data_IF_220226174132
#
_entry.id   IF_220226174132
#
_cell.length_a   1.000
_cell.length_b   1.000
_cell.length_c   1.000
_cell.angle_alpha   90.00
_cell.angle_beta   90.00
_cell.angle_gamma   90.00
#
_symmetry.space_group_name_H-M   'P 1'
#
loop_
_entity.id
_entity.type
_entity.pdbx_description
1 polymer ?
#
# COMPACT_ATOMS: atom_id res chain seq x y z
N UNK A 1 49.05 18.62 35.10
CA UNK A 1 48.70 18.96 33.64
C UNK A 1 47.66 17.60 33.33
N UNK A 2 46.48 17.80 33.62
CA UNK A 2 45.86 15.92 33.49
C UNK A 2 44.88 16.72 32.06
N UNK A 3 45.53 15.20 31.04
CA UNK A 3 44.67 14.99 29.75
C UNK A 3 43.30 14.17 30.39
N UNK A 4 41.96 14.92 30.33
CA UNK A 4 41.03 14.19 29.93
C UNK A 4 41.04 13.91 28.23
N UNK A 5 40.76 12.65 28.55
CA UNK A 5 40.40 11.92 27.28
C UNK A 5 38.75 11.78 26.96
N UNK A 6 38.65 12.81 26.53
CA UNK A 6 36.78 12.20 25.88
C UNK A 6 36.95 11.08 25.42
N UNK A 7 36.40 9.52 25.27
CA UNK A 7 35.88 9.00 24.69
C UNK A 7 34.47 8.85 24.60
N UNK A 8 34.48 9.18 22.90
CA UNK A 8 33.24 9.53 22.07
C UNK A 8 33.01 7.96 21.97
N UNK A 9 31.74 7.36 22.62
CA UNK A 9 31.29 5.84 22.38
C UNK A 9 30.45 6.75 20.80
N UNK A 10 30.96 6.22 20.04
CA UNK A 10 30.12 6.49 18.48
C UNK A 10 29.08 5.03 18.47
N UNK A 11 28.07 5.27 19.20
CA UNK A 11 26.95 4.16 18.99
C UNK A 11 26.31 4.24 17.65
N UNK A 12 27.09 2.96 17.09
CA UNK A 12 26.85 1.83 15.59
C UNK A 12 25.21 1.84 15.94
N UNK A 13 23.89 2.31 15.66
CA UNK A 13 23.19 1.99 15.40
C UNK A 13 23.02 0.64 14.03
N UNK A 14 22.80 -0.05 14.33
CA UNK A 14 22.65 -1.18 13.15
C UNK A 14 21.25 -1.57 13.28
N UNK A 15 20.66 -1.15 11.88
CA UNK A 15 19.55 -0.81 11.38
C UNK A 15 19.47 -2.24 10.79
N UNK A 16 18.63 -2.88 11.45
CA UNK A 16 18.33 -4.26 11.59
C UNK A 16 17.26 -4.00 10.60
N UNK A 17 17.39 -5.02 9.03
CA UNK A 17 16.25 -5.16 8.24
C UNK A 17 15.23 -6.28 8.75
N UNK A 18 13.95 -6.73 8.87
CA UNK A 18 13.44 -7.88 8.78
C UNK A 18 13.75 -8.37 7.10
N UNK A 19 13.95 -9.85 7.37
CA UNK A 19 13.76 -10.74 5.79
C UNK A 19 12.67 -11.45 6.59
N UNK A 20 11.45 -11.36 5.33
CA UNK A 20 10.31 -12.01 5.05
C UNK A 20 10.27 -13.50 4.02
N UNK A 21 10.27 -14.48 4.49
CA UNK A 21 10.51 -15.46 4.33
C UNK A 21 8.56 -16.05 3.94
N UNK A 22 8.56 -16.10 2.75
CA UNK A 22 7.31 -16.98 2.33
C UNK A 22 6.94 -18.18 2.00
N UNK A 23 5.65 -19.02 2.35
CA UNK A 23 5.75 -19.82 1.79
C UNK A 23 5.46 -20.31 0.25
N UNK A 24 6.38 -20.76 -0.60
CA UNK A 24 6.03 -20.81 -2.07
C UNK A 24 5.06 -22.21 -2.48
N UNK A 25 4.52 -22.33 -1.28
CA UNK A 25 3.43 -23.85 -2.05
C UNK A 25 1.91 -22.79 -1.69
N UNK A 26 1.96 -21.84 -1.60
CA UNK A 26 0.85 -20.61 -1.43
C UNK A 26 0.79 -19.76 -2.65
N UNK A 27 -0.41 -19.68 -3.61
CA UNK A 27 -0.65 -19.10 -4.68
C UNK A 27 -0.83 -17.61 -4.76
N UNK A 28 -0.46 -16.97 -3.28
CA UNK A 28 -0.92 -15.42 -3.17
C UNK A 28 -0.15 -15.32 -2.24
N UNK A 29 -0.09 -13.67 -2.08
CA UNK A 29 1.06 -13.12 -1.32
C UNK A 29 2.12 -13.72 -1.05
N UNK A 30 2.99 -13.74 -1.81
CA UNK A 30 4.76 -14.68 -2.57
C UNK A 30 5.13 -13.35 -3.16
N UNK A 31 6.23 -12.71 -3.23
CA UNK A 31 7.17 -12.25 -4.22
C UNK A 31 7.73 -13.30 -4.96
N UNK A 32 8.08 -12.86 -5.92
CA UNK A 32 9.49 -13.34 -7.02
C UNK A 32 10.52 -13.42 -6.26
N UNK A 33 10.72 -12.30 -5.58
CA UNK A 33 12.16 -11.75 -4.67
C UNK A 33 11.70 -12.21 -2.98
N UNK A 34 12.94 -12.40 -2.41
CA UNK A 34 12.76 -12.05 -0.96
C UNK A 34 12.34 -10.73 -0.12
N UNK A 35 11.57 -10.32 0.18
CA UNK A 35 11.13 -9.42 1.23
C UNK A 35 11.94 -9.07 2.15
N UNK A 36 12.59 -7.85 2.17
CA UNK A 36 13.63 -6.96 2.60
C UNK A 36 12.67 -5.76 3.04
N UNK A 37 12.29 -5.55 4.40
CA UNK A 37 12.01 -4.45 5.09
C UNK A 37 12.90 -4.14 6.18
N UNK A 38 13.53 -2.71 6.27
CA UNK A 38 14.07 -2.12 7.11
C UNK A 38 13.17 -1.04 7.91
N UNK A 39 13.35 -1.35 9.33
CA UNK A 39 12.17 -0.19 10.10
C UNK A 39 12.91 0.99 10.20
N UNK A 40 12.84 1.77 9.12
CA UNK A 40 13.17 3.20 9.14
C UNK A 40 12.23 3.89 9.79
N UNK A 41 12.92 4.89 10.45
CA UNK A 41 12.24 5.88 11.83
C UNK A 41 11.35 6.96 10.57
N UNK A 42 11.65 7.56 9.33
CA UNK A 42 12.13 8.52 8.73
C UNK A 42 12.13 7.87 7.21
N UNK A 43 10.60 8.12 6.28
CA UNK A 43 10.48 8.98 5.27
C UNK A 43 10.34 7.37 3.85
N UNK A 44 10.50 6.20 4.76
CA UNK A 44 10.22 4.87 4.03
C UNK A 44 12.15 4.48 3.02
N UNK A 45 11.85 3.76 2.55
CA UNK A 45 12.69 3.00 1.64
C UNK A 45 12.73 2.55 0.31
N UNK A 46 13.30 2.66 -0.46
CA UNK A 46 12.85 2.08 -2.05
C UNK A 46 13.33 0.94 -1.78
N UNK A 47 12.08 0.25 -2.06
CA UNK A 47 11.64 -0.85 -2.51
C UNK A 47 12.44 -1.59 -3.47
N UNK A 48 13.08 -3.21 -3.17
CA UNK A 48 14.00 -3.90 -3.76
C UNK A 48 13.35 -3.86 -5.30
N UNK A 49 13.76 -4.38 -5.85
CA UNK A 49 13.04 -4.45 -7.67
C UNK A 49 12.68 -6.05 -7.63
N UNK A 50 11.29 -5.84 -7.81
CA UNK A 50 10.32 -6.75 -7.77
C UNK A 50 9.77 -7.39 -6.45
N UNK A 51 10.24 -7.00 -5.56
CA UNK A 51 9.40 -6.81 -4.60
C UNK A 51 8.52 -7.31 -4.10
N UNK A 52 7.07 -6.82 -4.72
CA UNK A 52 6.21 -5.94 -4.58
C UNK A 52 5.05 -6.70 -5.91
N UNK A 53 4.86 -7.57 -6.36
CA UNK A 53 4.82 -7.94 -7.70
C UNK A 53 3.39 -7.69 -7.95
N UNK A 54 2.36 -7.44 -6.81
CA UNK A 54 1.31 -7.07 -6.93
C UNK A 54 0.38 -5.77 -7.45
N UNK A 55 1.79 -5.17 -6.79
CA UNK A 55 1.74 -3.35 -6.62
C UNK A 55 1.45 -2.95 -8.14
N UNK A 56 0.22 -2.14 -8.57
CA UNK A 56 0.03 -1.43 -10.20
C UNK A 56 -0.32 0.14 -9.36
N UNK A 57 0.34 0.97 -10.42
CA UNK A 57 0.09 2.30 -10.67
C UNK A 57 -1.43 2.23 -11.72
N UNK A 58 -2.60 2.71 -10.23
CA UNK A 58 -3.98 3.22 -11.65
C UNK A 58 -3.54 4.85 -12.25
N UNK A 59 -3.73 4.84 -13.46
CA UNK A 59 -3.05 5.68 -13.97
C UNK A 59 -4.36 6.26 -15.10
N UNK A 60 -4.60 8.07 -15.06
CA UNK A 60 -6.00 8.48 -15.42
C UNK A 60 -5.20 9.08 -16.73
N UNK A 61 -5.28 9.40 -17.87
CA UNK A 61 -4.56 9.92 -18.60
C UNK A 61 -3.31 9.72 -18.81
N UNK A 62 -2.85 8.72 -18.68
CA UNK A 62 -1.24 7.77 -18.25
C UNK A 62 -0.25 8.67 -17.57
N UNK A 63 -1.12 9.34 -16.86
CA UNK A 63 -0.58 10.12 -15.47
C UNK A 63 -0.94 9.34 -13.98
N UNK A 64 -0.09 8.72 -13.57
CA UNK A 64 -0.22 8.24 -12.05
C UNK A 64 -1.30 8.79 -10.94
N UNK A 65 -1.83 8.42 -10.52
CA UNK A 65 -2.94 9.26 -9.81
C UNK A 65 -3.19 8.47 -8.26
N UNK A 66 -2.87 7.23 -8.34
CA UNK A 66 -3.28 6.18 -7.28
C UNK A 66 -2.27 4.94 -7.36
N UNK A 67 -2.53 3.93 -6.19
CA UNK A 67 -2.16 2.65 -6.19
C UNK A 67 -3.01 1.83 -6.14
N UNK A 68 -3.05 0.10 -6.77
CA UNK A 68 -3.81 -0.69 -6.54
C UNK A 68 -2.83 -2.21 -6.10
N UNK A 69 -4.00 -3.00 -5.80
CA UNK A 69 -3.31 -4.25 -5.58
C UNK A 69 -4.47 -5.10 -6.75
N UNK A 70 -3.38 -6.00 -7.07
CA UNK A 70 -3.46 -7.14 -8.21
C UNK A 70 -4.39 -8.32 -7.35
N UNK A 71 -5.22 -8.53 -7.25
CA UNK A 71 -6.35 -9.99 -6.48
C UNK A 71 -5.70 -11.36 -8.03
N UNK A 72 -6.52 -10.80 -8.92
CA UNK A 72 -6.23 -11.72 -10.16
C UNK A 72 -5.24 -11.22 -11.14
N UNK A 73 -5.44 -12.13 -12.34
CA UNK A 73 -4.78 -11.37 -14.00
C UNK A 73 -5.51 -10.28 -14.42
N UNK A 74 -6.77 -10.14 -13.82
CA UNK A 74 -7.97 -9.25 -13.90
C UNK A 74 -8.60 -8.33 -13.40
N UNK A 75 -8.54 -8.34 -11.96
CA UNK A 75 -9.21 -8.01 -10.94
C UNK A 75 -7.79 -7.11 -10.09
N UNK A 76 -7.81 -6.00 -10.05
CA UNK A 76 -7.39 -5.08 -8.90
C UNK A 76 -8.42 -4.81 -7.85
N UNK A 77 -8.02 -3.93 -6.66
CA UNK A 77 -8.63 -3.19 -5.77
C UNK A 77 -7.87 -1.84 -5.34
N UNK A 78 -8.55 -1.02 -5.12
CA UNK A 78 -8.33 0.61 -4.71
C UNK A 78 -8.94 0.76 -4.10
N UNK A 79 -8.53 2.47 -3.40
CA UNK A 79 -9.43 3.27 -2.75
C UNK A 79 -10.64 3.59 -3.81
N UNK A 80 -12.11 3.41 -3.55
CA UNK A 80 -13.52 4.04 -4.31
C UNK A 80 -12.93 6.15 -4.66
N UNK A 81 -12.47 6.57 -3.62
CA UNK A 81 -12.21 7.98 -3.78
C UNK A 81 -11.29 8.48 -5.19
N UNK A 82 -10.37 7.27 -5.68
CA UNK A 82 -9.58 7.50 -6.52
C UNK A 82 -10.28 7.31 -8.36
N UNK A 83 -11.38 6.74 -7.87
CA UNK A 83 -12.32 6.68 -9.21
C UNK A 83 -13.71 7.16 -9.12
N UNK A 84 -14.09 7.84 -8.01
CA UNK A 84 -15.66 8.30 -7.70
C UNK A 84 -15.79 9.25 -8.61
N UNK A 85 -15.20 9.93 -8.30
CA UNK A 85 -15.72 12.11 -9.28
C UNK A 85 -15.06 11.22 -10.83
N UNK A 86 -14.81 10.39 -11.47
CA UNK A 86 -14.59 9.97 -13.25
C UNK A 86 -15.20 8.95 -13.38
N UNK A 87 -16.08 8.37 -12.61
CA UNK A 87 -17.00 7.13 -13.03
C UNK A 87 -17.31 7.35 -14.76
N UNK A 88 -17.48 8.37 -15.15
CA UNK A 88 -17.71 9.34 -16.85
C UNK A 88 -16.81 8.58 -17.53
N UNK A 89 -15.66 8.40 -17.23
CA UNK A 89 -14.45 8.47 -18.19
C UNK A 89 -13.65 7.24 -17.71
N UNK A 90 -14.23 6.24 -17.28
CA UNK A 90 -13.69 4.93 -17.23
C UNK A 90 -12.56 4.61 -18.45
N UNK A 91 -12.90 4.77 -19.97
CA UNK A 91 -12.24 4.74 -21.05
C UNK A 91 -10.56 5.16 -20.59
N UNK A 92 -10.13 5.82 -19.76
CA UNK A 92 -9.30 6.87 -19.63
C UNK A 92 -8.93 6.73 -18.66
N UNK A 93 -8.39 5.40 -18.29
CA UNK A 93 -7.83 4.43 -16.97
C UNK A 93 -7.42 3.52 -17.37
N UNK A 94 -5.92 3.21 -16.69
CA UNK A 94 -5.18 2.21 -17.14
C UNK A 94 -4.59 1.23 -15.92
N UNK A 95 -3.92 0.55 -16.00
CA UNK A 95 -3.19 0.11 -15.33
C UNK A 95 -1.72 -0.11 -15.79
N UNK A 96 -0.43 0.09 -14.74
CA UNK A 96 0.48 -0.02 -15.05
C UNK A 96 1.23 -1.05 -13.96
N UNK A 97 1.55 -2.16 -14.96
CA UNK A 97 1.68 -3.29 -13.92
C UNK A 97 3.66 -4.18 -14.48
N UNK A 98 3.64 -4.36 -13.37
CA UNK A 98 5.44 -5.31 -13.26
C UNK A 98 6.27 -4.54 -13.50
N UNK A 99 6.70 -3.09 -12.99
CA UNK A 99 7.45 -2.76 -12.95
C UNK A 99 7.38 -1.96 -11.47
N UNK A 100 9.16 -1.68 -11.03
CA UNK A 100 9.05 -0.43 -9.70
C UNK A 100 9.24 0.62 -10.25
N UNK A 101 9.01 1.21 -11.21
CA UNK A 101 9.01 2.45 -11.89
C UNK A 101 8.19 3.17 -12.74
N UNK A 102 7.77 4.27 -12.47
CA UNK A 102 6.80 5.16 -13.24
C UNK A 102 6.95 5.32 -14.80
N UNK A 103 8.20 5.57 -14.94
CA UNK A 103 8.92 6.48 -15.96
C UNK A 103 9.76 5.45 -17.14
N UNK A 104 10.14 4.39 -16.77
CA UNK A 104 10.71 3.56 -17.33
C UNK A 104 10.14 2.20 -18.31
N UNK A 105 9.75 3.12 -19.69
CA UNK A 105 9.44 2.26 -20.88
C UNK A 105 10.48 1.00 -21.27
N UNK A 106 11.38 0.84 -20.97
CA UNK A 106 12.38 -0.23 -21.08
C UNK A 106 12.68 -1.60 -20.32
N UNK A 107 11.40 -1.31 -18.94
CA UNK A 107 11.83 -2.41 -18.52
C UNK A 107 11.08 -3.37 -19.35
N UNK A 108 10.95 -4.47 -19.83
CA UNK A 108 10.65 -5.78 -20.41
C UNK A 108 9.31 -6.30 -20.28
N UNK A 109 9.11 -5.95 -18.63
CA UNK A 109 8.15 -6.42 -17.59
C UNK A 109 6.89 -5.73 -17.96
N UNK A 110 6.96 -4.73 -18.39
CA UNK A 110 5.61 -4.20 -17.96
C UNK A 110 4.56 -4.30 -18.65
N UNK A 111 3.44 -4.35 -18.00
CA UNK A 111 2.38 -4.51 -18.70
C UNK A 111 1.32 -3.29 -18.76
N UNK A 112 0.36 -2.70 -19.83
CA UNK A 112 -0.44 -1.88 -19.33
C UNK A 112 -1.84 -2.54 -19.48
N UNK A 113 -2.73 -2.37 -18.95
CA UNK A 113 -4.09 -2.59 -19.34
C UNK A 113 -5.30 -1.50 -19.44
N UNK A 114 -5.92 -1.31 -19.64
CA UNK A 114 -7.69 -0.39 -20.05
C UNK A 114 -8.09 -0.71 -19.07
N UNK A 115 -8.76 -0.23 -18.30
CA UNK A 115 -9.72 -0.13 -17.28
C UNK A 115 -11.06 -0.55 -18.15
N UNK A 116 -11.78 -2.13 -17.45
CA UNK A 116 -12.85 -2.36 -18.37
C UNK A 116 -14.37 -2.07 -18.10
N UNK A 117 -14.32 -1.89 -16.25
CA UNK A 117 -15.63 -1.53 -15.64
C UNK A 117 -15.00 -1.47 -14.16
N UNK A 118 -15.56 -0.27 -12.86
CA UNK A 118 -14.88 -0.45 -11.86
C UNK A 118 -16.49 -0.83 -10.88
N UNK A 119 -16.09 -1.21 -10.01
CA UNK A 119 -17.29 -1.31 -9.07
C UNK A 119 -16.91 -1.05 -8.19
N UNK A 120 -17.43 -0.07 -7.55
CA UNK A 120 -16.82 0.63 -5.92
C UNK A 120 -17.90 0.00 -5.01
N UNK A 121 -17.38 0.23 -3.62
CA UNK A 121 -18.72 -0.12 -2.74
C UNK A 121 -20.11 0.87 -2.79
N UNK A 122 -20.79 -0.25 -2.76
CA UNK A 122 -22.19 0.39 -2.59
C UNK A 122 -22.37 1.67 -1.63
N UNK A 123 -21.62 1.15 -0.41
CA UNK A 123 -21.90 2.31 1.09
C UNK A 123 -20.83 3.38 0.88
N UNK A 124 -19.83 3.82 0.03
CA UNK A 124 -19.16 3.95 -0.09
C UNK A 124 -19.54 5.81 -0.14
N UNK A 125 -19.12 6.24 0.54
CA UNK A 125 -19.07 7.81 1.86
C UNK A 125 -18.09 8.99 1.39
N UNK A 126 -18.49 9.92 0.28
CA UNK A 126 -17.40 10.62 -0.03
C UNK A 126 -17.00 11.91 0.59
N UNK A 127 -17.89 12.13 1.91
CA UNK A 127 -17.58 13.26 3.19
C UNK A 127 -16.74 12.10 4.57
N UNK A 128 -17.39 10.92 4.79
CA UNK A 128 -16.69 10.38 5.55
C UNK A 128 -15.51 9.25 5.03
N UNK A 129 -15.42 9.39 3.95
CA UNK A 129 -14.52 8.23 3.66
C UNK A 129 -14.65 6.85 3.62
N UNK A 130 -15.57 6.60 4.58
CA UNK A 130 -16.26 5.35 4.94
C UNK A 130 -16.43 4.20 3.72
N UNK A 131 -16.13 3.18 3.71
CA UNK A 131 -16.11 2.21 2.85
C UNK A 131 -15.44 2.48 1.37
N UNK A 132 -13.92 3.07 1.94
CA UNK A 132 -13.17 3.41 0.82
C UNK A 132 -12.68 2.44 -0.05
N UNK A 133 -13.16 1.70 -1.15
CA UNK A 133 -12.88 0.44 -1.71
C UNK A 133 -13.86 0.68 -2.86
N UNK A 134 -12.50 0.29 -3.89
CA UNK A 134 -13.07 -0.26 -5.46
C UNK A 134 -12.38 -1.26 -6.13
N UNK A 135 -13.10 -2.06 -6.84
CA UNK A 135 -12.55 -2.89 -7.77
C UNK A 135 -12.65 -2.57 -8.88
N UNK A 136 -11.37 -3.12 -9.24
CA UNK A 136 -11.32 -2.17 -11.23
C UNK A 136 -10.89 -3.96 -11.86
N UNK A 137 -12.00 -4.17 -12.84
CA UNK A 137 -11.58 -4.73 -13.74
C UNK A 137 -11.09 -4.66 -15.34
N UNK A 138 -9.75 -5.39 -15.50
CA UNK A 138 -9.32 -4.91 -17.38
C UNK A 138 -8.86 -6.35 -17.86
N UNK A 139 -8.35 -6.35 -18.77
CA UNK A 139 -8.38 -7.23 -20.01
C UNK A 139 -6.56 -8.47 -19.31
N UNK A 140 -6.79 -9.07 -19.42
CA UNK A 140 -5.89 -9.86 -18.61
C UNK A 140 -4.77 -9.55 -18.73
N UNK A 141 -4.05 -9.65 -17.88
CA UNK A 141 -2.77 -9.43 -17.31
C UNK A 141 -2.00 -11.16 -18.06
N UNK A 142 -1.00 -10.91 -18.52
CA UNK A 142 -0.12 -12.43 -19.11
C UNK A 142 0.77 -12.72 -17.81
N UNK A 143 0.44 -13.47 -17.56
CA UNK A 143 1.40 -14.43 -16.50
C UNK A 143 2.34 -15.06 -16.84
N UNK A 144 3.57 -15.27 -17.03
CA UNK A 144 4.84 -16.49 -17.15
C UNK A 144 5.69 -16.15 -16.63
N UNK A 145 6.54 -17.44 -16.73
CA UNK A 145 7.59 -17.52 -15.41
C UNK A 145 8.33 -16.78 -15.25
N UNK A 146 8.81 -15.57 -16.26
CA UNK A 146 9.97 -14.23 -16.39
C UNK A 146 8.92 -13.05 -15.89
N UNK A 147 7.55 -13.33 -15.87
CA UNK A 147 6.58 -11.95 -15.34
C UNK A 147 7.17 -11.91 -13.93
N UNK A 148 7.12 -10.61 -13.69
CA UNK A 148 7.19 -10.25 -12.14
C UNK A 148 6.24 -9.80 -11.23
N UNK A 149 4.96 -10.29 -11.59
CA UNK A 149 3.86 -10.53 -11.33
C UNK A 149 2.69 -11.21 -10.41
N UNK A 150 2.69 -10.82 -8.95
CA UNK A 150 2.17 -11.41 -8.62
C UNK A 150 0.36 -11.28 -7.85
N UNK A 151 0.52 -12.05 -6.85
CA UNK A 151 -1.07 -11.60 -6.35
C UNK A 151 -1.02 -11.35 -4.74
N UNK A 152 -1.98 -10.47 -3.88
CA UNK A 152 -1.89 -10.08 -2.55
C UNK A 152 -2.44 -10.86 -2.49
N UNK A 153 -2.72 -11.90 -1.08
CA UNK A 153 -3.25 -13.08 -0.25
C UNK A 153 -4.70 -11.79 0.12
N UNK A 154 -6.05 -12.11 0.08
CA UNK A 154 -7.05 -11.31 0.61
C UNK A 154 -6.90 -11.79 2.45
N UNK A 155 -7.71 -11.13 3.12
CA UNK A 155 -7.84 -12.15 4.89
C UNK A 155 -8.83 -12.80 4.37
N UNK A 156 -9.40 -14.23 5.28
CA UNK A 156 -9.76 -15.20 5.67
C UNK A 156 -10.91 -14.55 6.18
N UNK A 157 -12.23 -14.63 6.09
CA UNK A 157 -13.25 -14.97 6.94
C UNK A 157 -13.64 -14.51 7.71
N UNK A 158 -13.72 -13.78 9.11
CA UNK A 158 -13.48 -13.22 10.23
C UNK A 158 -11.54 -13.10 10.43
N UNK A 159 -11.01 -13.26 9.54
CA UNK A 159 -9.33 -12.83 10.42
C UNK A 159 -9.18 -11.46 9.72
N UNK A 160 -8.67 -11.01 10.88
CA UNK A 160 -8.38 -9.30 10.70
C UNK A 160 -7.00 -9.39 10.73
N UNK A 161 -5.81 -9.12 9.64
CA UNK A 161 -4.75 -9.68 9.63
C UNK A 161 -3.94 -8.57 10.66
N UNK A 162 -4.70 -7.40 10.96
CA UNK A 162 -3.71 -6.76 11.60
C UNK A 162 -4.37 -6.41 13.17
N UNK A 163 -2.97 -6.05 13.87
CA UNK A 163 -3.28 -6.26 15.57
C UNK A 163 -2.66 -4.69 16.08
N UNK A 164 -3.37 -4.04 16.97
CA UNK A 164 -2.59 -3.27 17.77
C UNK A 164 -1.50 -3.51 17.97
N UNK A 165 0.07 -2.23 17.20
CA UNK A 165 1.18 -2.66 17.33
C UNK A 165 1.94 -3.68 16.53
N UNK A 166 1.24 -4.14 15.69
CA UNK A 166 1.60 -5.32 14.77
C UNK A 166 2.49 -4.44 13.65
N UNK A 167 3.43 -4.85 13.10
CA UNK A 167 4.18 -4.27 11.97
C UNK A 167 3.28 -4.33 10.64
N UNK A 168 2.69 -3.37 10.28
CA UNK A 168 2.31 -3.41 8.92
C UNK A 168 3.69 -2.67 7.68
N UNK A 169 3.24 -3.24 6.40
CA UNK A 169 3.96 -2.44 5.49
C UNK A 169 3.13 -1.89 4.36
N UNK A 170 3.38 -0.40 4.30
CA UNK A 170 2.48 0.33 3.50
C UNK A 170 3.70 0.00 2.19
N UNK A 171 3.34 0.54 0.67
CA UNK A 171 4.11 0.67 -0.40
C UNK A 171 3.80 0.99 -1.64
N UNK A 172 4.35 2.14 -3.00
CA UNK A 172 3.67 3.12 -3.35
C UNK A 172 4.13 4.30 -3.91
N UNK A 173 4.03 5.35 -4.85
CA UNK A 173 4.73 5.91 -5.50
C UNK A 173 4.52 7.32 -5.03
N UNK A 174 3.88 7.71 -3.69
CA UNK A 174 3.17 8.72 -3.48
C UNK A 174 4.42 10.18 -2.77
N UNK A 175 4.46 10.77 -3.07
CA UNK A 175 5.69 12.35 -2.33
C UNK A 175 6.43 11.92 -1.91
N UNK A 176 7.27 11.59 -1.50
CA UNK A 176 8.82 11.71 -0.85
C UNK A 176 8.73 12.88 0.67
N UNK A 177 8.31 14.15 0.34
CA UNK A 177 8.00 14.72 1.29
C UNK A 177 6.49 15.68 0.97
N UNK A 178 6.33 16.01 1.94
CA UNK A 178 4.63 16.78 1.80
C UNK A 178 4.75 17.44 1.00
N UNK A 179 5.71 18.58 1.14
CA UNK A 179 6.10 19.95 0.19
C UNK A 179 6.49 20.12 -1.30
N UNK A 180 6.65 18.94 -1.67
CA UNK A 180 7.09 18.54 -2.77
C UNK A 180 6.31 18.05 -3.37
N UNK A 181 5.47 18.25 -4.56
CA UNK A 181 4.22 17.59 -5.28
C UNK A 181 4.60 17.12 -6.39
N UNK A 182 5.16 15.95 -5.77
CA UNK A 182 6.15 15.28 -7.17
C UNK A 182 6.00 13.62 -6.74
N UNK A 183 5.34 13.03 -7.40
CA UNK A 183 5.07 11.25 -7.50
C UNK A 183 6.55 10.97 -7.50
N UNK A 184 7.13 9.83 -6.05
CA UNK A 184 7.99 8.99 -6.35
C UNK A 184 8.51 7.95 -7.84
N UNK A 185 9.30 8.42 -9.09
CA UNK A 185 9.39 7.10 -9.92
C UNK A 185 9.67 6.04 -9.27
N UNK A 186 10.37 6.05 -8.68
CA UNK A 186 10.72 4.25 -7.61
C UNK A 186 9.82 4.27 -6.80
N UNK A 187 9.46 2.46 -7.05
CA UNK A 187 8.60 2.21 -5.74
C UNK A 187 9.26 2.34 -4.59
N UNK A 188 8.31 3.61 -3.62
CA UNK A 188 8.87 2.59 -2.09
C UNK A 188 8.28 1.86 -0.82
N UNK A 189 8.43 1.58 0.11
CA UNK A 189 8.09 1.13 0.92
C UNK A 189 8.21 1.24 2.25
N UNK A 190 7.28 1.55 3.06
CA UNK A 190 7.48 1.97 4.97
C UNK A 190 6.84 0.73 5.78
N UNK A 191 7.40 0.88 6.95
CA UNK A 191 6.89 0.03 8.16
C UNK A 191 6.10 0.54 8.65
N UNK A 192 5.13 0.87 9.16
CA UNK A 192 4.01 1.08 10.02
C UNK A 192 3.58 0.15 11.26
N UNK A 193 2.75 0.61 12.32
CA UNK A 193 2.11 0.50 13.04
C UNK A 193 0.83 0.75 13.01
N UNK A 194 -0.35 -0.28 13.59
CA UNK A 194 -1.69 -0.31 14.14
C UNK A 194 -1.74 0.23 15.35
N UNK A 195 -2.37 1.61 14.97
CA UNK A 195 -3.01 2.01 16.59
C UNK A 195 -4.62 1.86 16.71
N UNK A 196 -4.43 1.57 18.29
CA UNK A 196 -5.65 1.53 18.40
C UNK A 196 -6.71 2.39 18.11
N UNK A 197 -8.14 2.48 18.01
CA UNK A 197 -9.00 2.87 17.35
C UNK A 197 -9.56 4.00 18.21
N UNK A 198 -9.23 3.76 19.88
CA UNK A 198 -9.54 4.70 20.71
C UNK A 198 -8.36 5.09 21.43
N UNK A 199 -7.29 5.33 20.30
CA UNK A 199 -6.44 6.03 20.40
C UNK A 199 -6.31 7.76 20.02
N UNK A 200 -5.71 8.68 20.99
CA UNK A 200 -5.88 9.71 20.66
C UNK A 200 -5.18 9.99 19.27
N UNK A 201 -4.35 9.77 18.66
CA UNK A 201 -3.43 10.06 17.45
C UNK A 201 -4.58 9.33 16.38
N UNK A 202 -5.38 8.24 16.84
CA UNK A 202 -6.32 7.58 15.85
C UNK A 202 -7.99 8.47 16.23
N UNK A 203 -8.13 9.01 16.94
CA UNK A 203 -9.15 10.28 17.21
C UNK A 203 -9.34 11.55 16.05
N UNK A 204 -7.80 11.63 15.79
CA UNK A 204 -7.36 13.25 15.12
C UNK A 204 -7.19 12.43 14.48
N UNK A 205 -6.49 11.89 13.13
CA UNK A 205 -6.34 11.29 12.39
C UNK A 205 -7.88 11.36 11.28
N UNK A 206 -9.01 12.06 11.62
CA UNK A 206 -10.09 11.82 10.76
C UNK A 206 -11.13 10.32 10.66
N UNK A 207 -10.41 9.53 11.26
CA UNK A 207 -11.18 8.65 11.33
C UNK A 207 -12.82 8.21 11.65
N UNK A 208 -13.38 8.10 11.00
CA UNK A 208 -15.26 8.65 11.61
C UNK A 208 -15.63 7.20 11.87
N UNK A 209 -15.10 5.82 11.67
CA UNK A 209 -15.95 4.64 11.24
C UNK A 209 -14.62 3.37 11.59
N UNK A 210 -14.48 2.73 12.60
CA UNK A 210 -13.41 1.80 13.31
C UNK A 210 -14.13 0.09 12.75
N UNK A 211 -15.19 0.34 12.49
CA UNK A 211 -15.67 -1.27 11.72
C UNK A 211 -15.50 -1.45 10.47
N UNK A 212 -15.12 -0.44 9.45
CA UNK A 212 -14.59 -0.30 8.26
C UNK A 212 -13.62 0.42 7.81
N UNK A 213 -12.66 1.09 8.72
CA UNK A 213 -11.64 1.85 9.31
C UNK A 213 -10.31 1.11 10.07
N UNK A 214 -9.57 1.96 10.15
CA UNK A 214 -8.02 1.89 10.84
C UNK A 214 -7.08 2.87 10.45
N UNK A 215 -6.03 3.09 11.56
CA UNK A 215 -5.12 4.09 11.57
C UNK A 215 -3.96 3.14 11.91
N UNK A 216 -3.02 3.62 10.49
CA UNK A 216 -1.70 3.11 10.75
C UNK A 216 -0.51 4.03 10.74
N UNK A 217 0.48 3.94 11.39
CA UNK A 217 1.57 5.07 11.19
C UNK A 217 2.93 4.58 11.70
N UNK A 218 3.86 5.84 11.98
CA UNK A 218 4.72 5.40 12.97
C UNK A 218 4.80 7.49 13.26
N UNK A 219 6.36 7.35 14.34
CA UNK A 219 6.43 9.10 14.92
C UNK A 219 6.51 10.17 13.51
N UNK A 220 7.48 9.44 12.56
CA UNK A 220 7.95 9.71 11.20
C UNK A 220 8.09 9.29 9.93
N UNK A 221 7.24 8.25 9.80
CA UNK A 221 7.09 7.72 8.58
C UNK A 221 5.61 7.29 7.94
N UNK A 222 4.98 7.62 6.95
CA UNK A 222 3.24 7.58 7.01
C UNK A 222 3.27 7.10 5.21
N UNK A 223 2.40 6.84 4.82
CA UNK A 223 1.72 7.47 3.14
C UNK A 223 1.49 8.49 3.26
N UNK A 224 1.64 9.06 1.60
CA UNK A 224 1.27 9.99 1.16
C UNK A 224 0.90 10.57 0.34
N UNK A 225 0.57 11.30 -0.67
CA UNK A 225 -0.26 11.74 -1.51
C UNK A 225 0.17 11.05 -2.90
N UNK A 226 -0.61 10.09 -3.17
CA UNK A 226 0.33 9.23 -4.40
C UNK A 226 -0.18 7.95 -3.87
N UNK A 227 0.38 7.35 -2.84
CA UNK A 227 -0.15 6.54 -2.39
C UNK A 227 -1.70 5.78 -1.97
N UNK A 228 -2.23 6.78 -2.43
CA UNK A 228 -4.19 6.76 -2.25
C UNK A 228 -4.51 5.31 -2.67
N UNK A 229 -5.20 4.30 -2.75
CA UNK A 229 -5.27 3.12 -2.90
C UNK A 229 -4.48 1.95 -3.35
N UNK A 230 -3.23 2.17 -2.68
CA UNK A 230 -1.88 1.65 -2.60
C UNK A 230 -2.53 0.40 -1.38
N UNK A 231 -1.62 -0.74 -0.98
CA UNK A 231 -1.96 -1.48 -0.09
C UNK A 231 -1.27 -1.10 1.03
N UNK A 232 -1.92 -1.48 2.03
CA UNK A 232 -1.09 -1.87 3.49
C UNK A 232 -0.90 -3.38 4.12
N UNK A 233 -0.41 -3.94 3.84
CA UNK A 233 0.21 -5.52 4.03
C UNK A 233 0.55 -5.88 5.68
N UNK A 234 -0.03 -7.28 6.16
CA UNK A 234 0.34 -7.93 7.43
C UNK A 234 1.13 -8.88 6.75
N UNK A 235 2.34 -9.52 6.95
CA UNK A 235 2.88 -11.05 6.92
C UNK A 235 2.39 -11.99 8.30
N UNK A 236 1.63 -12.90 7.48
CA UNK A 236 0.34 -13.86 8.31
C UNK A 236 0.67 -14.80 7.80
N UNK A 237 1.49 -15.89 8.59
CA UNK A 237 1.29 -17.73 8.26
C UNK A 237 1.97 -17.73 6.68
N UNK A 238 3.38 -16.85 6.70
CA UNK A 238 4.30 -16.93 5.79
C UNK A 238 3.58 -16.25 4.15
N UNK A 239 2.79 -15.42 4.32
CA UNK A 239 2.48 -14.80 3.21
C UNK A 239 1.88 -13.82 3.96
N UNK A 240 1.95 -12.76 2.76
CA UNK A 240 1.92 -10.83 2.25
C UNK A 240 0.17 -10.91 2.51
N UNK A 241 -0.41 -10.39 2.97
CA UNK A 241 -1.95 -10.32 3.23
C UNK A 241 -2.44 -8.75 3.27
N UNK A 242 -3.48 -8.57 2.48
CA UNK A 242 -4.09 -7.16 2.46
C UNK A 242 -4.71 -7.23 3.42
N UNK A 243 -4.59 -6.21 4.36
CA UNK A 243 -4.93 -5.51 5.32
C UNK A 243 -5.59 -4.38 5.36
N UNK A 244 -5.12 -3.16 4.80
CA UNK A 244 -5.67 -2.48 4.47
C UNK A 244 -5.93 -1.27 3.02
N UNK A 245 -6.31 -0.61 2.45
CA UNK A 245 -6.32 0.20 1.34
C UNK A 245 -6.08 1.91 1.91
N UNK A 246 -4.85 1.99 1.49
CA UNK A 246 -4.38 3.33 1.66
C UNK A 246 -5.43 4.88 1.26
N UNK A 247 -6.01 5.34 2.04
CA UNK A 247 -7.29 6.37 2.09
C UNK A 247 -7.39 7.71 2.37
N UNK A 248 -7.30 8.02 3.40
CA UNK A 248 -6.45 9.36 4.05
C UNK A 248 -6.17 9.65 4.92
N UNK A 249 -5.15 10.84 5.65
CA UNK A 249 -4.45 11.78 6.45
C UNK A 249 -4.49 12.97 6.29
N UNK A 250 -4.10 13.47 7.59
CA UNK A 250 -3.83 14.70 7.84
C UNK A 250 -2.42 15.22 7.50
N UNK A 251 -2.05 14.99 5.88
CA UNK A 251 -0.99 15.32 6.13
C UNK A 251 -0.04 14.49 5.30
N UNK A 252 1.47 14.51 5.48
CA UNK A 252 2.63 13.36 5.79
C UNK A 252 3.19 12.86 6.45
N UNK A 253 3.34 12.00 7.13
CA UNK A 253 3.94 11.61 8.43
C UNK A 253 4.22 12.89 9.68
N UNK A 254 3.18 13.19 9.73
CA UNK A 254 2.93 13.86 10.67
C UNK A 254 2.55 13.55 12.36
N UNK A 255 3.35 14.08 13.33
CA UNK A 255 3.70 13.42 14.83
C UNK A 255 2.31 13.42 15.06
N UNK A 256 1.68 12.30 15.42
CA UNK A 256 0.19 12.40 16.13
C UNK A 256 -0.58 12.15 14.97
N UNK A 257 -0.44 12.17 13.91
CA UNK A 257 -1.67 12.14 13.08
C UNK A 257 -0.78 10.85 11.98
N UNK A 258 -1.89 9.64 12.31
CA UNK A 258 -1.47 8.40 11.71
C UNK A 258 -2.28 8.45 9.94
N UNK A 259 -2.26 8.08 9.13
CA UNK A 259 -2.86 7.15 8.20
C UNK A 259 -4.25 6.49 8.49
N UNK A 260 -5.16 6.98 7.46
CA UNK A 260 -6.66 6.15 8.11
C UNK A 260 -6.43 5.19 6.48
N UNK A 261 -6.90 3.89 7.08
CA UNK A 261 -6.87 2.90 5.68
C UNK A 261 -8.43 2.63 5.55
N UNK A 262 -8.97 1.87 4.41
CA UNK A 262 -9.76 1.23 4.58
C UNK A 262 -9.72 -0.02 4.94
N UNK A 263 -10.14 -0.60 6.01
CA UNK A 263 -10.30 -1.95 6.25
C UNK A 263 -10.60 -3.29 5.27
N UNK A 264 -10.04 -3.92 4.98
CA UNK A 264 -9.84 -5.07 3.84
C UNK A 264 -10.55 -6.33 4.97
N UNK A 265 -11.36 -6.20 5.55
CA UNK A 265 -12.19 -7.56 5.35
C UNK A 265 -13.27 -8.15 4.89
N UNK A 266 -14.35 -9.03 5.18
CA UNK A 266 -15.18 -9.94 4.19
C UNK A 266 -16.35 -9.05 3.60
N UNK A 267 -16.29 -7.52 4.04
CA UNK A 267 -16.94 -6.87 2.99
C UNK A 267 -16.98 -6.33 1.30
N UNK A 268 -15.81 -7.37 1.03
CA UNK A 268 -14.92 -7.39 -0.28
C UNK A 268 -16.35 -8.43 -1.10
N UNK A 269 -15.99 -9.85 0.03
CA UNK A 269 -17.10 -10.83 -0.73
C UNK A 269 -18.30 -10.60 -0.63
N UNK A 270 -19.21 -10.55 0.09
CA UNK A 270 -20.58 -10.38 -0.28
C UNK A 270 -21.35 -9.48 -1.46
N UNK A 271 -20.80 -9.19 -1.92
CA UNK A 271 -21.41 -8.64 -3.16
C UNK A 271 -21.02 -9.24 -4.71
N UNK A 272 -20.65 -10.24 -5.02
CA UNK A 272 -20.65 -11.23 -5.94
C UNK A 272 -21.58 -11.99 -6.06
N UNK A 273 -22.56 -11.55 -6.31
CA UNK A 273 -24.24 -12.74 -6.72
C UNK A 273 -24.67 -11.82 -7.98
#
# INVERSE_FOLDING_TARGET
>A
MLLFICIVFSYIYLISGTTYKCDPSISCGCSVSTTNVTSRIVGGETASDYAWGWIVSLQLLDGHICGASLLTPEYAVTAAHCVHDFMNYISRFKILAGTNYLNDASIPTIQRRSIISITMHPKYDPNTVENDIAILKFSPLTISSNSKITFICLPKEYEDPFQTNNNLVAIGWGYLLEDVQDVSNSLQQVTVQAYSSTSNECQQSGMANPSVQFCAGTMAGDTCQGDSGGPLMAFVNKRWVLAGITSTGNGCARVGYPGVYARVCIQILTHSG
#
